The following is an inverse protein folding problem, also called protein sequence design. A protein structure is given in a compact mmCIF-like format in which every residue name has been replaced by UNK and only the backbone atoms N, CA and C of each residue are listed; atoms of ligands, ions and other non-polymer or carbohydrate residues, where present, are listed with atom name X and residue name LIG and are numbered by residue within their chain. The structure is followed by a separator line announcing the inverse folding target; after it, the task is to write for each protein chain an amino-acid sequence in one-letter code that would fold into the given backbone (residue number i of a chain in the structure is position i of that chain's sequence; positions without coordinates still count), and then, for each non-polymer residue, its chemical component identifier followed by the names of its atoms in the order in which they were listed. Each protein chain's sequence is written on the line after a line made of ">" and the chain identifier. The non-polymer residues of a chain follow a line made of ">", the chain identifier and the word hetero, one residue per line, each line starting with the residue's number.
data_IF_872463133055
#
_entry.id   IF_872463133055
#
_cell.length_a   1.000
_cell.length_b   1.000
_cell.length_c   1.000
_cell.angle_alpha   90.00
_cell.angle_beta   90.00
_cell.angle_gamma   90.00
#
_symmetry.space_group_name_H-M   'P 1'
#
loop_
_entity.id
_entity.type
_entity.pdbx_description
1 polymer ?
#
# COMPACT_ATOMS: atom_id res chain seq x y z
N UNK A 1 11.30 17.47 -10.77
CA UNK A 1 10.78 17.50 -9.38
C UNK A 1 10.82 15.86 -8.98
N UNK A 2 12.68 14.90 -8.42
CA UNK A 2 12.30 13.24 -8.67
C UNK A 2 11.50 12.30 -7.88
N UNK A 3 10.90 11.53 -8.49
CA UNK A 3 10.03 10.15 -7.95
C UNK A 3 10.67 9.55 -6.88
N UNK A 4 10.90 8.88 -5.63
CA UNK A 4 11.45 8.14 -5.35
C UNK A 4 10.53 6.79 -4.82
N UNK A 5 10.93 5.92 -5.57
CA UNK A 5 10.40 4.42 -5.58
C UNK A 5 10.05 3.69 -3.85
N UNK A 6 8.96 3.47 -3.43
CA UNK A 6 8.91 1.54 -2.87
C UNK A 6 8.64 1.25 -1.64
N UNK A 7 7.78 2.16 -0.84
CA UNK A 7 8.02 1.25 0.28
C UNK A 7 6.35 1.09 0.39
N UNK A 8 6.43 -0.01 0.93
CA UNK A 8 5.24 -1.04 1.61
C UNK A 8 4.91 -0.65 2.89
N UNK A 9 4.10 -0.47 3.20
CA UNK A 9 3.69 -0.17 4.71
C UNK A 9 2.85 -1.76 5.47
N UNK A 10 3.20 -2.10 6.35
CA UNK A 10 2.92 -3.62 6.89
C UNK A 10 2.12 -2.93 8.74
N UNK A 11 1.71 -3.94 9.23
CA UNK A 11 1.14 -4.20 10.28
C UNK A 11 1.03 -5.33 10.86
N UNK A 12 1.94 -5.35 11.90
CA UNK A 12 2.04 -6.49 12.98
C UNK A 12 1.86 -6.72 14.17
N UNK A 13 1.01 -7.49 14.41
CA UNK A 13 0.09 -7.96 15.85
C UNK A 13 1.52 -9.07 16.78
N UNK A 14 2.00 -8.60 18.29
CA UNK A 14 2.08 -9.93 18.40
C UNK A 14 2.12 -9.23 19.80
N UNK A 15 1.27 -10.15 20.73
CA UNK A 15 0.75 -10.12 21.93
C UNK A 15 -0.05 -8.70 22.93
N UNK A 16 -0.59 -8.56 22.02
CA UNK A 16 -1.47 -7.10 21.90
C UNK A 16 -0.71 -5.74 21.94
N UNK A 17 0.75 -5.97 21.11
CA UNK A 17 1.21 -4.82 20.52
C UNK A 17 0.96 -4.87 18.70
N UNK A 18 0.41 -3.69 18.51
CA UNK A 18 0.56 -3.79 16.87
C UNK A 18 1.89 -2.92 16.95
N UNK A 19 2.50 -3.53 15.80
CA UNK A 19 3.87 -2.20 15.12
C UNK A 19 3.20 -1.94 13.83
N UNK A 20 3.45 -0.86 13.28
CA UNK A 20 3.26 -0.34 11.94
C UNK A 20 4.83 0.12 11.53
N UNK A 21 5.00 -0.42 10.37
CA UNK A 21 6.10 -0.35 10.06
C UNK A 21 5.83 -0.56 8.22
N UNK A 22 7.42 -0.10 7.53
CA UNK A 22 7.71 0.17 6.05
C UNK A 22 8.87 -1.02 5.84
N UNK A 23 8.78 -1.31 4.28
CA UNK A 23 9.96 -1.95 3.49
C UNK A 23 9.96 -1.04 2.53
N UNK A 24 11.31 -1.24 1.90
CA UNK A 24 11.70 -0.82 0.40
C UNK A 24 11.50 -2.45 -0.14
N UNK A 25 10.60 -2.64 -1.15
CA UNK A 25 10.72 -4.04 -1.73
C UNK A 25 10.08 -5.02 -1.16
N UNK A 26 10.47 -6.27 -0.64
CA UNK A 26 9.88 -7.37 0.00
C UNK A 26 10.14 -6.94 1.34
N UNK A 27 8.48 -7.89 1.70
CA UNK A 27 8.72 -7.83 3.46
C UNK A 27 9.39 -8.32 4.06
N UNK A 28 10.41 -7.92 4.87
CA UNK A 28 11.61 -8.35 6.00
C UNK A 28 11.45 -7.42 7.16
N UNK A 29 10.90 -8.01 8.07
CA UNK A 29 10.97 -7.22 9.40
C UNK A 29 11.92 -6.32 9.91
N UNK A 30 13.18 -7.31 9.89
CA UNK A 30 14.55 -6.90 10.33
C UNK A 30 15.09 -5.85 9.55
N UNK A 31 15.03 -5.66 8.32
CA UNK A 31 15.23 -4.65 7.23
C UNK A 31 14.31 -3.52 7.14
N UNK A 32 13.10 -3.80 8.12
CA UNK A 32 11.73 -2.87 8.29
C UNK A 32 12.46 -1.97 8.98
N UNK A 33 11.31 -0.15 8.34
CA UNK A 33 11.57 0.64 9.17
C UNK A 33 10.20 1.28 10.18
N UNK A 34 10.39 1.46 11.59
CA UNK A 34 9.15 1.16 12.50
C UNK A 34 8.85 2.54 12.05
N UNK A 35 6.89 2.25 12.00
CA UNK A 35 6.49 3.76 12.08
C UNK A 35 5.88 4.36 13.56
N UNK A 36 5.44 3.21 14.04
CA UNK A 36 4.67 3.36 15.27
C UNK A 36 4.51 1.92 16.10
N UNK A 37 4.47 1.86 17.49
CA UNK A 37 4.19 0.52 18.44
C UNK A 37 2.87 1.65 18.84
N UNK A 38 1.68 0.37 18.73
CA UNK A 38 0.52 0.79 19.95
C UNK A 38 0.66 -0.41 20.59
N UNK A 39 0.61 0.03 21.68
CA UNK A 39 0.85 -1.73 23.45
C UNK A 39 -0.61 -1.35 24.06
N UNK A 40 -1.41 -2.26 23.86
CA UNK A 40 -2.62 -2.11 24.15
C UNK A 40 -2.67 -2.03 25.81
N UNK A 41 -1.39 -2.75 26.53
CA UNK A 41 -1.00 -3.32 27.81
C UNK A 41 -0.52 -1.95 28.12
N UNK A 42 0.05 -0.84 27.41
CA UNK A 42 0.52 0.60 28.01
C UNK A 42 -0.53 1.46 28.41
N UNK A 43 -0.65 2.10 29.45
CA UNK A 43 -1.03 3.42 29.91
C UNK A 43 -0.09 4.55 29.75
N UNK A 44 0.39 4.30 29.06
CA UNK A 44 1.71 5.59 28.98
C UNK A 44 1.14 6.68 27.98
N UNK A 45 1.36 8.08 27.99
CA UNK A 45 0.76 8.76 27.63
C UNK A 45 1.51 8.24 26.17
N UNK A 46 0.93 8.94 24.50
CA UNK A 46 0.79 8.83 23.77
C UNK A 46 2.16 9.69 22.81
N UNK A 47 3.12 9.37 22.71
CA UNK A 47 4.71 9.97 22.29
C UNK A 47 4.58 9.73 21.32
N UNK A 48 5.85 10.72 20.51
CA UNK A 48 7.05 11.03 19.22
C UNK A 48 7.87 10.69 19.91
N UNK A 49 9.02 10.10 19.52
CA UNK A 49 10.51 10.10 19.51
C UNK A 49 10.86 10.14 17.91
N UNK A 50 11.61 11.19 17.75
CA UNK A 50 12.16 11.96 16.83
C UNK A 50 13.63 10.88 16.42
N UNK A 51 14.29 11.31 15.72
CA UNK A 51 15.73 10.52 15.11
C UNK A 51 17.07 10.97 16.10
N UNK A 52 16.87 11.66 16.89
CA UNK A 52 18.21 12.35 17.66
C UNK A 52 17.60 11.69 19.16
N UNK A 53 16.49 11.22 19.22
CA UNK A 53 15.88 10.64 20.59
C UNK A 53 15.21 11.10 21.32
N UNK A 54 14.68 12.65 21.18
CA UNK A 54 13.95 13.77 21.57
C UNK A 54 12.39 13.50 21.67
N UNK A 55 11.94 13.51 22.57
CA UNK A 55 10.35 12.79 22.72
C UNK A 55 9.73 14.21 22.76
N UNK A 56 8.49 13.68 22.11
CA UNK A 56 7.25 14.94 22.09
C UNK A 56 5.89 14.24 22.26
N UNK A 57 5.38 15.03 23.20
CA UNK A 57 3.74 14.59 23.35
C UNK A 57 2.91 14.44 22.50
N UNK A 58 1.55 13.85 22.01
CA UNK A 58 0.93 13.57 21.06
C UNK A 58 -0.47 13.98 21.29
N UNK A 59 -0.46 14.68 22.30
CA UNK A 59 -1.97 15.10 23.19
C UNK A 59 -2.80 14.04 23.34
N UNK A 60 -4.40 14.41 23.29
CA UNK A 60 -5.08 13.42 23.31
C UNK A 60 -5.16 11.91 22.33
N UNK A 61 -4.09 11.73 21.94
CA UNK A 61 -3.97 10.09 21.32
C UNK A 61 -4.09 8.97 22.15
N UNK A 62 -4.46 7.73 21.50
CA UNK A 62 -4.48 6.79 22.41
C UNK A 62 -3.27 6.27 23.38
N UNK A 63 -3.48 5.63 24.30
CA UNK A 63 -2.86 5.85 24.98
C UNK A 63 -1.73 4.14 24.69
N UNK A 64 -0.62 4.22 25.24
CA UNK A 64 0.27 3.07 24.80
C UNK A 64 1.06 3.59 23.43
N UNK A 65 0.68 4.33 22.72
CA UNK A 65 0.89 4.57 21.41
C UNK A 65 2.54 5.86 21.57
N UNK A 66 3.21 4.81 20.76
CA UNK A 66 4.26 5.66 20.42
C UNK A 66 4.89 5.27 18.83
N UNK A 67 5.02 7.00 18.19
CA UNK A 67 4.95 6.82 16.80
C UNK A 67 6.79 7.24 16.63
N UNK A 68 7.33 6.79 15.49
CA UNK A 68 8.87 7.34 15.47
C UNK A 68 9.01 8.10 14.01
N UNK A 69 9.82 9.14 14.11
CA UNK A 69 10.00 10.14 13.23
C UNK A 69 8.85 10.94 12.64
N UNK A 70 9.43 11.91 11.99
CA UNK A 70 8.13 12.56 10.71
C UNK A 70 8.45 12.02 9.47
N UNK A 71 9.53 11.33 9.16
CA UNK A 71 9.43 10.99 7.51
C UNK A 71 10.22 9.51 7.53
N UNK A 72 9.55 9.07 6.42
CA UNK A 72 10.26 7.34 7.13
C UNK A 72 11.62 7.39 6.47
N UNK A 73 12.03 8.04 6.61
CA UNK A 73 13.89 8.08 6.34
C UNK A 73 14.38 8.61 7.92
N UNK A 74 13.32 9.29 8.55
CA UNK A 74 14.10 9.14 10.17
C UNK A 74 13.38 7.75 11.22
N UNK A 75 13.03 6.98 10.21
CA UNK A 75 11.82 6.11 11.56
C UNK A 75 13.30 5.11 11.37
N UNK A 76 13.71 4.95 12.88
CA UNK A 76 14.70 3.63 13.14
C UNK A 76 14.23 2.26 12.68
N UNK A 77 15.62 1.11 12.43
CA UNK A 77 14.41 0.16 12.49
C UNK A 77 14.80 -0.52 13.77
N UNK A 78 14.23 -2.31 13.84
CA UNK A 78 13.89 -2.63 15.02
C UNK A 78 15.18 -2.43 15.93
N UNK A 79 16.38 -2.73 15.88
CA UNK A 79 17.24 -2.34 16.78
C UNK A 79 17.36 -0.95 17.62
N UNK A 80 17.41 0.49 16.44
CA UNK A 80 17.14 1.58 17.04
C UNK A 80 15.99 2.16 17.43
N UNK A 81 15.12 1.40 17.93
CA UNK A 81 13.46 0.80 18.24
C UNK A 81 13.89 0.69 19.92
N UNK A 82 14.89 -0.73 19.99
CA UNK A 82 15.18 -0.83 21.46
C UNK A 82 16.06 -0.04 21.93
N UNK A 83 17.22 0.97 21.52
CA UNK A 83 18.16 1.52 21.90
C UNK A 83 17.42 2.64 22.12
N UNK A 84 16.40 3.03 21.65
CA UNK A 84 15.61 4.47 21.62
C UNK A 84 14.75 4.18 23.23
N UNK A 85 14.17 2.96 23.09
CA UNK A 85 12.94 2.53 24.11
C UNK A 85 13.46 1.06 24.59
N UNK A 86 14.15 1.18 25.89
CA UNK A 86 14.50 -0.38 26.23
C UNK A 86 12.97 -1.23 26.17
N UNK A 87 12.10 -0.65 26.72
CA UNK A 87 10.39 -1.63 27.14
C UNK A 87 10.28 -2.31 25.64
N UNK A 88 10.93 -2.11 24.66
CA UNK A 88 10.18 -2.28 23.25
C UNK A 88 11.36 -3.51 23.35
N UNK A 89 12.70 -3.39 23.07
CA UNK A 89 13.84 -3.94 22.92
C UNK A 89 13.56 -5.77 22.78
N UNK A 90 12.37 -6.01 23.73
CA UNK A 90 12.26 -7.71 23.46
C UNK A 90 11.00 -7.81 22.49
N UNK A 91 10.13 -7.26 22.51
CA UNK A 91 9.35 -7.04 21.21
C UNK A 91 9.70 -6.72 19.48
N UNK A 92 10.63 -6.19 19.72
CA UNK A 92 11.56 -6.24 18.46
C UNK A 92 12.28 -7.17 17.96
N UNK A 93 13.32 -7.79 19.29
CA UNK A 93 13.69 -8.94 18.63
C UNK A 93 12.75 -9.87 18.14
N UNK A 94 11.67 -10.37 19.14
CA UNK A 94 10.45 -11.22 18.50
C UNK A 94 10.10 -10.96 17.11
N UNK A 95 9.90 -9.68 16.78
CA UNK A 95 9.51 -8.57 15.50
C UNK A 95 10.35 -9.09 14.44
N UNK A 96 11.32 -8.93 14.87
CA UNK A 96 13.22 -8.93 13.58
C UNK A 96 12.73 -10.27 13.62
N UNK A 97 12.55 -11.24 14.12
CA UNK A 97 12.57 -12.54 14.09
C UNK A 97 11.10 -13.11 13.00
N UNK A 98 10.31 -12.19 13.00
CA UNK A 98 8.99 -12.51 11.97
C UNK A 98 7.84 -13.23 12.93
N UNK A 99 8.18 -12.78 14.31
CA UNK A 99 6.98 -13.38 15.32
C UNK A 99 5.98 -12.40 15.00
N UNK A 100 4.16 -13.03 15.59
CA UNK A 100 3.49 -12.24 15.07
C UNK A 100 2.60 -12.63 13.83
N UNK A 101 1.49 -12.02 13.85
CA UNK A 101 0.34 -12.13 12.55
C UNK A 101 0.70 -10.64 11.68
N UNK A 102 1.08 -10.89 10.42
CA UNK A 102 1.74 -9.53 9.53
C UNK A 102 0.76 -9.60 8.65
N UNK A 103 -0.30 -8.32 8.58
CA UNK A 103 -0.89 -8.08 7.58
C UNK A 103 -0.27 -6.71 6.92
N UNK A 104 -0.14 -7.34 5.35
CA UNK A 104 0.34 -6.29 4.27
C UNK A 104 -0.40 -5.41 4.09
N UNK A 105 -0.71 -4.18 4.31
CA UNK A 105 -1.44 -3.39 3.80
C UNK A 105 -0.07 -2.36 2.62
N UNK A 106 -0.68 -2.54 1.24
CA UNK A 106 0.09 -2.15 0.16
C UNK A 106 -0.16 -0.25 0.07
N UNK A 107 -0.10 0.45 0.71
CA UNK A 107 -0.55 2.16 0.89
C UNK A 107 0.68 2.92 0.16
N UNK A 108 1.21 2.30 -0.91
CA UNK A 108 1.29 3.45 -1.27
C UNK A 108 0.14 4.64 -2.26
N UNK A 109 -0.06 5.35 -1.59
CA UNK A 109 -0.60 5.95 -3.15
C UNK A 109 0.11 5.64 -4.10
N UNK A 110 -0.57 4.94 -4.69
CA UNK A 110 0.16 4.29 -5.71
C UNK A 110 -0.20 3.20 -6.61
N UNK A 111 -0.43 1.99 -5.77
CA UNK A 111 -0.67 0.68 -6.33
C UNK A 111 -2.24 0.65 -6.33
N UNK A 112 -2.93 0.99 -7.56
CA UNK A 112 -3.93 0.92 -7.66
C UNK A 112 -4.55 -0.84 -7.99
N UNK A 113 -5.52 -1.21 -7.45
CA UNK A 113 -6.15 -2.33 -7.93
C UNK A 113 -6.09 -2.73 -9.84
N UNK A 114 -5.25 -3.54 -9.13
CA UNK A 114 -5.19 -4.33 -10.77
C UNK A 114 -6.02 -5.02 -11.32
N UNK A 115 -6.84 -4.48 -12.05
CA UNK A 115 -8.00 -4.79 -13.36
C UNK A 115 -7.58 -6.21 -13.97
N UNK A 116 -7.88 -6.94 -14.10
CA UNK A 116 -8.19 -7.83 -15.03
C UNK A 116 -9.28 -7.72 -16.04
N UNK A 117 -9.05 -8.51 -17.40
CA UNK A 117 -10.39 -7.78 -18.43
C UNK A 117 -11.51 -8.38 -18.05
N UNK A 118 -11.86 -8.80 -16.91
CA UNK A 118 -13.83 -8.81 -16.68
C UNK A 118 -13.95 -7.92 -15.81
N UNK A 119 -12.86 -7.56 -14.71
CA UNK A 119 -12.74 -6.38 -14.17
C UNK A 119 -12.84 -5.14 -14.67
N UNK A 120 -12.10 -4.74 -15.62
CA UNK A 120 -12.14 -3.65 -16.49
C UNK A 120 -13.49 -3.63 -17.78
N UNK A 121 -13.91 -4.68 -17.93
CA UNK A 121 -15.08 -4.66 -18.56
C UNK A 121 -16.34 -4.03 -17.68
N UNK A 122 -16.36 -4.64 -16.03
CA UNK A 122 -17.32 -4.49 -15.56
C UNK A 122 -17.60 -2.76 -15.13
N UNK A 123 -15.87 -2.34 -14.94
CA UNK A 123 -16.05 -0.97 -14.41
C UNK A 123 -16.40 -0.05 -15.46
N UNK A 124 -15.71 -0.49 -16.74
CA UNK A 124 -16.13 0.65 -17.77
C UNK A 124 -17.70 0.42 -18.82
N UNK A 125 -18.68 0.42 -17.74
CA UNK A 125 -19.96 -0.18 -18.73
C UNK A 125 -19.86 -1.29 -19.77
N UNK A 126 -19.14 -1.94 -19.86
CA UNK A 126 -18.48 -3.16 -21.04
C UNK A 126 -18.82 -4.72 -21.24
N UNK A 127 -19.08 -5.21 -22.06
CA UNK A 127 -19.40 -6.30 -21.93
C UNK A 127 -17.95 -7.06 -22.02
N UNK A 128 -16.97 -8.14 -20.99
CA UNK A 128 -16.61 -8.47 -21.50
C UNK A 128 -15.85 -9.01 -23.00
N UNK A 129 -16.63 -9.61 -24.12
CA UNK A 129 -16.73 -9.52 -25.26
C UNK A 129 -16.06 -8.28 -25.86
N UNK A 130 -16.43 -7.74 -25.31
CA UNK A 130 -16.02 -6.03 -26.10
C UNK A 130 -15.01 -5.96 -25.54
N UNK A 131 -14.46 -5.92 -24.58
CA UNK A 131 -13.38 -6.11 -24.30
C UNK A 131 -11.86 -6.86 -24.85
N UNK A 132 -12.50 -7.78 -24.87
CA UNK A 132 -11.62 -8.92 -25.68
C UNK A 132 -11.44 -8.57 -26.95
N UNK A 133 -12.44 -7.75 -28.10
CA UNK A 133 -12.56 -7.39 -29.38
C UNK A 133 -11.08 -6.54 -29.08
N UNK A 134 -11.12 -5.79 -28.29
CA UNK A 134 -10.42 -4.04 -28.41
C UNK A 134 -9.28 -4.39 -28.05
N UNK A 135 -8.68 -5.37 -27.41
CA UNK A 135 -7.67 -6.19 -27.30
C UNK A 135 -7.34 -7.05 -28.41
N UNK A 136 -7.74 -7.12 -28.91
CA UNK A 136 -7.31 -8.43 -30.50
C UNK A 136 -6.89 -7.26 -31.21
N UNK A 137 -7.38 -6.10 -31.32
CA UNK A 137 -7.29 -4.85 -32.63
C UNK A 137 -6.79 -3.49 -31.58
N UNK A 138 -5.98 -3.75 -30.67
CA UNK A 138 -4.76 -3.18 -29.85
C UNK A 138 -5.74 -1.72 -29.85
N UNK A 139 -7.27 -1.71 -29.42
CA UNK A 139 -7.60 -0.51 -29.17
C UNK A 139 -8.26 0.06 -27.87
N UNK A 140 -7.48 -1.19 -26.51
CA UNK A 140 -7.34 -0.90 -25.39
C UNK A 140 -5.71 -0.58 -25.35
N UNK A 141 -5.80 0.54 -23.60
CA UNK A 141 -4.68 0.76 -23.48
C UNK A 141 -3.48 0.20 -22.88
N UNK A 142 -2.42 0.57 -23.28
CA UNK A 142 -1.26 -0.42 -22.79
C UNK A 142 -2.03 -1.18 -21.04
N UNK A 143 -1.29 -2.51 -20.95
CA UNK A 143 -1.33 -3.00 -19.93
C UNK A 143 -0.27 -2.31 -18.84
N UNK A 144 -0.25 -2.30 -17.34
CA UNK A 144 0.35 -1.62 -16.58
C UNK A 144 0.73 -2.81 -16.09
N UNK A 145 0.42 -4.17 -16.11
CA UNK A 145 0.55 -5.12 -15.77
C UNK A 145 0.31 -6.57 -16.53
N UNK A 146 0.62 -7.67 -16.23
CA UNK A 146 0.92 -8.77 -17.06
C UNK A 146 0.46 -10.01 -15.55
N UNK A 147 -0.25 -10.86 -15.71
CA UNK A 147 -0.88 -11.66 -15.04
C UNK A 147 -0.42 -12.98 -15.83
N UNK A 148 1.09 -13.44 -15.92
CA UNK A 148 1.25 -14.32 -17.10
C UNK A 148 1.06 -13.92 -18.76
N UNK A 149 -0.06 -14.11 -19.30
CA UNK A 149 -0.35 -14.02 -20.97
C UNK A 149 -1.54 -12.85 -20.33
N UNK A 150 -1.98 -12.32 -19.41
CA UNK A 150 -3.15 -12.00 -19.49
C UNK A 150 -2.87 -10.26 -18.77
N UNK A 151 -3.65 -9.28 -19.57
CA UNK A 151 -3.30 -8.32 -19.43
C UNK A 151 -3.77 -7.73 -17.89
N UNK A 152 -3.19 -6.80 -16.94
CA UNK A 152 -4.32 -5.88 -15.95
C UNK A 152 -3.77 -4.23 -16.41
N UNK A 153 -5.03 -3.42 -15.90
CA UNK A 153 -4.78 -2.48 -16.02
C UNK A 153 -5.32 -1.83 -14.35
N UNK A 154 -4.32 -0.46 -14.18
CA UNK A 154 -4.94 -0.03 -12.94
C UNK A 154 -6.46 0.78 -13.10
N UNK A 155 -7.04 1.13 -11.69
CA UNK A 155 -8.30 1.70 -11.88
C UNK A 155 -7.88 3.26 -12.73
N UNK A 156 -7.15 3.89 -12.36
CA UNK A 156 -7.17 5.06 -13.18
C UNK A 156 -6.81 5.00 -15.03
N UNK A 157 -5.99 3.96 -15.27
CA UNK A 157 -5.86 3.68 -16.01
C UNK A 157 -7.09 2.93 -17.23
N UNK A 158 -7.72 2.66 -16.94
CA UNK A 158 -9.31 2.71 -17.16
C UNK A 158 -10.23 3.69 -17.15
N UNK A 159 -10.11 4.52 -16.00
CA UNK A 159 -11.25 5.47 -15.72
C UNK A 159 -10.74 6.52 -16.96
N UNK A 160 -9.85 6.95 -17.02
CA UNK A 160 -8.89 7.82 -18.49
C UNK A 160 -9.10 7.14 -19.77
N UNK A 161 -8.96 6.05 -19.72
CA UNK A 161 -9.44 5.38 -21.09
C UNK A 161 -10.48 5.21 -21.68
N UNK A 162 -10.99 6.36 -22.69
CA UNK A 162 -12.35 6.37 -23.46
C UNK A 162 -12.52 5.72 -24.65
N UNK A 163 -13.80 4.54 -24.92
CA UNK A 163 -13.36 3.98 -25.62
C UNK A 163 -13.86 4.63 -26.79
N UNK A 164 -13.04 3.78 -27.97
CA UNK A 164 -13.18 4.28 -29.12
C UNK A 164 -14.80 4.83 -29.82
N UNK A 165 -14.99 5.69 -30.21
CA UNK A 165 -16.33 6.04 -30.12
C UNK A 165 -17.19 4.87 -31.10
N UNK A 166 -18.55 4.72 -31.56
CA UNK A 166 -18.94 4.15 -32.78
C UNK A 166 -18.45 4.61 -33.82
N UNK A 167 -17.42 3.60 -34.59
CA UNK A 167 -17.18 3.83 -35.61
C UNK A 167 -18.16 4.23 -37.03
N UNK A 168 -17.77 4.96 -37.79
CA UNK A 168 -18.90 5.15 -39.04
C UNK A 168 -19.40 4.31 -39.65
N UNK A 169 -20.54 3.68 -38.67
CA UNK A 169 -21.19 2.62 -38.98
C UNK A 169 -22.45 2.74 -38.15
N UNK A 170 -23.00 3.55 -37.63
CA UNK A 170 -24.46 3.70 -37.28
C UNK A 170 -25.29 3.56 -38.87
N UNK A 171 -25.74 2.47 -38.90
CA UNK A 171 -26.82 2.01 -39.85
C UNK A 171 -27.54 2.82 -40.29
N UNK A 172 -27.05 3.56 -41.63
CA UNK A 172 -28.04 4.89 -42.33
C UNK A 172 -29.48 3.90 -42.81
N UNK A 173 -29.38 2.76 -42.41
CA UNK A 173 -30.98 2.31 -43.03
C UNK A 173 -32.32 1.69 -41.51
N UNK A 174 -32.91 3.00 -41.38
CA UNK A 174 -33.81 3.57 -40.64
C UNK A 174 -34.84 4.79 -41.65
N UNK A 175 -35.07 5.15 -42.57
CA UNK A 175 -36.05 5.79 -43.09
C UNK A 175 -36.28 5.68 -45.08
N UNK A 176 -37.08 5.00 -44.25
CA UNK A 176 -38.08 4.81 -46.07
C UNK A 176 -39.43 4.22 -45.25
#
# INVERSE_FOLDING_TARGET
>A
MGYSPGWSWHSTNIDGATINWVTEGKPRADEGRVASVLDSGSSAPARRVLRDGTIEALGDSARGLTVFGSYVGDRPGPVGVGEFLPEYAELMRRFARGEGITHHYVTSRGAEPLLDMEMFAARRGLTYRTVRSYRSRGLLPAPDAMRGRSPQWNTSTADAWTPPGPGRGARTDLTG
#
